data_IF_566560035689
#
_entry.id   IF_566560035689
#
_cell.length_a   1.000
_cell.length_b   1.000
_cell.length_c   1.000
_cell.angle_alpha   90.00
_cell.angle_beta   90.00
_cell.angle_gamma   90.00
#
_symmetry.space_group_name_H-M   'P 1'
#
loop_
_entity.id
_entity.type
_entity.pdbx_description
1 polymer ?
#
# COMPACT_ATOMS: atom_id res chain seq x y z
N UNK A 1 -3.83 -12.48 24.93
CA UNK A 1 -4.72 -11.07 24.89
C UNK A 1 -5.45 -11.53 23.84
N UNK A 2 -6.84 -10.69 23.66
CA UNK A 2 -7.94 -11.18 22.44
C UNK A 2 -7.21 -10.11 20.91
N UNK A 3 -7.34 -10.70 20.42
CA UNK A 3 -6.68 -9.83 19.21
C UNK A 3 -7.31 -8.76 18.81
N UNK A 4 -6.95 -7.96 18.18
CA UNK A 4 -7.33 -7.07 17.48
C UNK A 4 -8.02 -6.91 16.46
N UNK A 5 -9.75 -6.15 16.85
CA UNK A 5 -10.34 -6.12 15.69
C UNK A 5 -10.22 -5.01 14.49
N UNK A 6 -9.80 -5.05 13.10
CA UNK A 6 -9.22 -3.97 12.47
C UNK A 6 -10.72 -3.53 11.88
N UNK A 7 -11.10 -2.37 11.46
CA UNK A 7 -12.67 -1.80 11.01
C UNK A 7 -11.92 -2.15 9.46
N UNK A 8 -13.10 -2.48 8.91
CA UNK A 8 -13.01 -2.99 7.11
C UNK A 8 -13.84 -1.40 6.13
N UNK A 9 -13.36 -1.57 5.17
CA UNK A 9 -13.93 -0.35 3.97
C UNK A 9 -14.82 -1.15 3.10
N UNK A 10 -15.26 -1.04 2.38
CA UNK A 10 -16.41 -1.78 1.32
C UNK A 10 -15.82 -1.57 0.12
N UNK A 11 -15.34 -2.63 -0.47
CA UNK A 11 -14.94 -2.63 -1.65
C UNK A 11 -15.53 -2.24 -2.76
N UNK A 12 -15.29 -1.65 -4.34
CA UNK A 12 -16.09 -1.33 -5.14
C UNK A 12 -16.91 -2.39 -5.68
N UNK A 13 -16.74 -3.92 -5.55
CA UNK A 13 -17.23 -5.14 -5.86
C UNK A 13 -17.96 -5.30 -4.61
N UNK A 14 -19.51 -6.02 -5.01
CA UNK A 14 -20.43 -5.79 -4.17
C UNK A 14 -20.34 -7.30 -3.01
N UNK A 15 -20.68 -7.05 -1.71
CA UNK A 15 -20.06 -7.57 -0.34
C UNK A 15 -18.83 -8.22 0.07
N UNK A 16 -18.04 -7.59 -0.67
CA UNK A 16 -16.21 -7.76 -0.59
C UNK A 16 -16.06 -6.66 0.34
N UNK A 17 -15.49 -6.72 1.30
CA UNK A 17 -14.58 -6.13 2.64
C UNK A 17 -13.21 -6.14 2.92
N UNK A 18 -12.72 -4.96 3.31
CA UNK A 18 -11.20 -5.26 3.02
C UNK A 18 -10.36 -4.89 4.66
N UNK A 19 -10.07 -5.33 5.44
CA UNK A 19 -9.12 -4.19 6.31
C UNK A 19 -8.45 -3.01 6.34
N UNK A 20 -8.79 -2.52 6.83
CA UNK A 20 -8.37 -0.99 6.41
C UNK A 20 -6.58 -0.95 7.04
N UNK A 21 -6.48 -2.00 7.62
CA UNK A 21 -4.74 -1.64 7.94
C UNK A 21 -4.34 -3.40 7.64
N UNK A 22 -3.16 -3.01 6.95
CA UNK A 22 -2.37 -4.37 6.31
C UNK A 22 -1.16 -4.26 6.72
N UNK A 23 -0.20 -5.73 6.28
CA UNK A 23 0.82 -5.55 6.92
C UNK A 23 1.80 -5.28 4.85
N UNK A 24 2.58 -4.57 5.13
CA UNK A 24 3.75 -4.73 3.84
C UNK A 24 4.83 -5.42 3.93
N UNK A 25 4.47 -6.14 3.34
CA UNK A 25 6.82 -6.95 3.73
C UNK A 25 7.65 -6.49 2.96
N UNK A 26 7.64 -5.32 2.02
CA UNK A 26 8.54 -4.87 1.44
C UNK A 26 9.87 -4.36 2.33
N UNK A 27 11.06 -4.91 2.03
CA UNK A 27 12.42 -4.33 2.81
C UNK A 27 14.02 -3.73 2.22
N UNK A 28 13.95 -3.38 2.10
CA UNK A 28 15.53 -3.25 1.65
C UNK A 28 16.77 -2.64 3.01
N UNK A 29 17.85 -3.14 3.14
CA UNK A 29 18.12 -4.55 1.45
C UNK A 29 17.26 -5.63 2.13
N UNK A 30 17.41 -6.56 1.50
CA UNK A 30 16.28 -7.98 1.37
C UNK A 30 16.61 -8.80 3.01
N UNK A 31 15.97 -8.77 3.64
CA UNK A 31 15.95 -9.76 4.83
C UNK A 31 15.72 -11.57 4.58
N UNK A 32 16.17 -12.16 5.26
CA UNK A 32 16.35 -13.38 5.30
C UNK A 32 14.47 -13.82 5.80
N UNK A 33 14.41 -14.95 5.10
CA UNK A 33 13.27 -15.56 5.02
C UNK A 33 12.18 -15.98 6.54
N UNK A 34 13.28 -16.46 7.03
CA UNK A 34 12.60 -16.70 8.61
C UNK A 34 12.03 -15.36 9.21
N UNK A 35 12.76 -14.35 9.10
CA UNK A 35 12.43 -13.07 9.94
C UNK A 35 11.04 -12.81 8.72
N UNK A 36 10.78 -12.49 8.20
CA UNK A 36 9.51 -12.51 7.06
C UNK A 36 8.56 -13.16 7.53
N UNK A 37 9.04 -14.43 7.62
CA UNK A 37 7.90 -15.53 7.96
C UNK A 37 7.34 -14.88 9.58
N UNK A 38 8.26 -14.66 10.47
CA UNK A 38 8.37 -14.85 12.05
C UNK A 38 7.26 -13.40 12.02
N UNK A 39 7.42 -12.11 11.43
CA UNK A 39 6.98 -10.99 11.20
C UNK A 39 5.43 -11.24 11.04
N UNK A 40 4.94 -12.02 9.77
CA UNK A 40 3.88 -12.45 8.85
C UNK A 40 3.07 -13.27 10.18
N UNK A 41 3.86 -14.04 10.82
CA UNK A 41 3.09 -15.04 12.02
C UNK A 41 2.70 -13.82 12.88
N UNK A 42 3.70 -13.15 13.71
CA UNK A 42 3.15 -12.57 14.77
C UNK A 42 1.98 -11.29 14.28
N UNK A 43 2.00 -10.90 13.10
CA UNK A 43 1.17 -10.14 12.48
C UNK A 43 -0.76 -11.03 12.61
N UNK A 44 -0.72 -11.89 12.11
CA UNK A 44 -1.65 -12.67 12.10
C UNK A 44 -2.09 -12.69 13.37
N UNK A 45 -1.30 -13.37 14.23
CA UNK A 45 -1.92 -13.28 15.77
C UNK A 45 -2.73 -11.89 16.50
N UNK A 46 -1.84 -10.65 16.03
CA UNK A 46 -2.35 -9.58 16.25
C UNK A 46 -3.69 -9.13 15.71
N UNK A 47 -3.87 -9.86 14.52
CA UNK A 47 -5.32 -9.74 14.13
C UNK A 47 -5.15 -9.37 12.48
N UNK A 48 -3.87 -8.93 12.43
CA UNK A 48 -3.94 -8.56 11.08
C UNK A 48 -4.65 -9.79 9.73
N UNK A 49 -5.28 -9.16 8.79
CA UNK A 49 -6.11 -10.40 7.94
C UNK A 49 -5.70 -9.39 6.37
N UNK A 50 -4.84 -8.56 6.49
CA UNK A 50 -4.27 -7.87 4.53
C UNK A 50 -3.07 -7.60 4.98
N UNK A 51 -2.26 -8.41 3.53
CA UNK A 51 -1.28 -8.49 3.51
C UNK A 51 -0.61 -7.97 2.54
N UNK A 52 0.03 -6.99 2.21
CA UNK A 52 0.82 -6.35 0.77
C UNK A 52 1.87 -7.23 0.25
N UNK A 53 2.09 -7.98 -0.80
CA UNK A 53 3.32 -8.14 -1.06
C UNK A 53 3.62 -8.01 -2.68
N UNK A 54 4.68 -8.01 -3.50
CA UNK A 54 4.81 -8.09 -4.70
C UNK A 54 6.16 -8.98 -4.59
N UNK A 55 6.11 -9.94 -6.08
CA UNK A 55 7.04 -10.75 -6.57
C UNK A 55 8.54 -10.11 -6.46
N UNK A 56 8.69 -9.20 -6.42
CA UNK A 56 9.91 -8.53 -6.30
C UNK A 56 10.23 -7.90 -5.12
N UNK A 57 9.81 -7.82 -3.78
CA UNK A 57 9.92 -8.14 -2.66
C UNK A 57 10.85 -9.48 -2.07
N UNK A 58 10.88 -10.52 -2.38
CA UNK A 58 11.19 -11.98 -2.84
C UNK A 58 10.75 -12.48 -1.23
N UNK A 59 9.24 -11.87 -0.72
CA UNK A 59 9.21 -12.01 0.32
C UNK A 59 7.19 -13.06 -0.05
N UNK A 60 7.26 -13.59 -0.81
CA UNK A 60 5.73 -13.91 -1.21
C UNK A 60 6.02 -15.24 -0.84
N UNK A 61 6.87 -16.44 -0.79
CA UNK A 61 7.58 -17.48 -0.21
C UNK A 61 7.03 -17.36 1.42
N UNK A 62 7.82 -16.84 1.96
CA UNK A 62 7.71 -16.83 3.67
C UNK A 62 6.47 -16.45 3.82
N UNK A 63 5.93 -15.23 3.04
CA UNK A 63 4.58 -14.60 3.76
C UNK A 63 3.34 -16.21 3.50
N UNK A 64 3.91 -17.23 2.34
CA UNK A 64 3.07 -18.27 1.76
C UNK A 64 2.59 -19.02 2.92
N UNK A 65 4.90 -19.32 3.49
CA UNK A 65 5.05 -20.54 4.12
C UNK A 65 4.01 -20.40 5.94
N UNK A 66 4.11 -18.65 6.36
CA UNK A 66 3.48 -18.02 7.31
C UNK A 66 1.63 -18.06 7.11
N UNK A 67 1.07 -17.74 6.24
CA UNK A 67 -0.22 -18.23 6.19
C UNK A 67 -0.46 -19.40 6.38
N UNK A 68 0.11 -20.55 5.54
CA UNK A 68 0.11 -21.83 5.78
C UNK A 68 0.23 -22.70 7.26
N UNK A 69 1.31 -21.97 8.18
CA UNK A 69 1.59 -22.06 9.13
C UNK A 69 0.52 -21.76 10.47
N UNK A 70 -0.35 -20.48 9.74
CA UNK A 70 -0.98 -20.12 10.70
C UNK A 70 -2.43 -20.52 10.79
N UNK A 71 -2.83 -21.48 9.43
CA UNK A 71 -3.57 -22.01 9.33
C UNK A 71 -3.70 -23.62 9.80
N UNK A 72 -2.18 -23.84 9.92
CA UNK A 72 -2.30 -25.29 10.59
C UNK A 72 -2.49 -25.08 12.03
N UNK A 73 -2.31 -23.70 12.72
CA UNK A 73 -2.44 -23.49 13.86
C UNK A 73 -3.60 -22.65 14.15
N UNK A 74 -4.47 -22.71 13.84
CA UNK A 74 -5.87 -22.33 13.20
C UNK A 74 -5.82 -20.92 13.66
N UNK A 75 -4.97 -20.16 13.56
CA UNK A 75 -5.43 -18.79 13.54
C UNK A 75 -5.86 -17.62 12.73
N UNK A 76 -6.23 -18.87 11.52
CA UNK A 76 -7.04 -17.99 10.64
C UNK A 76 -7.95 -19.39 9.74
N UNK A 77 -8.56 -18.92 9.04
CA UNK A 77 -9.33 -19.75 8.06
C UNK A 77 -9.26 -19.67 6.41
N UNK A 78 -9.04 -20.64 6.04
CA UNK A 78 -8.56 -20.93 4.47
C UNK A 78 -9.66 -20.54 3.91
N UNK A 79 -9.50 -19.92 1.92
CA UNK A 79 -10.13 -19.95 1.03
C UNK A 79 -9.26 -20.10 0.11
N UNK A 80 -9.11 -21.02 -0.74
CA UNK A 80 -7.91 -22.00 -1.92
C UNK A 80 -7.26 -21.04 -2.86
N UNK A 81 -5.84 -21.65 -3.14
CA UNK A 81 -4.90 -21.02 -3.94
C UNK A 81 -4.39 -21.48 -5.07
N UNK A 82 -2.97 -20.46 -5.80
CA UNK A 82 -2.58 -21.01 -7.19
C UNK A 82 -0.69 -20.80 -6.90
N UNK A 83 -0.10 -21.26 -7.60
CA UNK A 83 2.19 -21.40 -7.91
C UNK A 83 2.62 -20.43 -8.18
N UNK A 84 4.05 -20.16 -8.06
CA UNK A 84 4.68 -19.39 -8.15
C UNK A 84 6.15 -19.76 -8.98
N UNK A 85 6.93 -18.47 -9.54
CA UNK A 85 7.97 -18.66 -10.31
C UNK A 85 9.15 -17.74 -9.93
N UNK A 86 10.71 -17.06 -10.59
CA UNK A 86 11.22 -16.52 -10.23
C UNK A 86 11.94 -15.97 -11.23
N UNK A 87 12.58 -14.60 -11.37
CA UNK A 87 13.31 -13.34 -11.69
C UNK A 87 13.99 -12.25 -10.57
N UNK A 88 15.08 -11.72 -11.02
CA UNK A 88 16.11 -10.60 -10.28
C UNK A 88 15.77 -9.40 -9.83
N UNK A 89 16.37 -8.44 -9.51
CA UNK A 89 15.91 -7.53 -8.93
C UNK A 89 17.45 -6.28 -8.97
N UNK A 90 17.89 -5.23 -9.27
CA UNK A 90 17.02 -4.63 -10.42
C UNK A 90 16.68 -5.23 -11.67
N UNK A 91 15.68 -5.02 -12.55
CA UNK A 91 15.36 -5.31 -13.87
C UNK A 91 16.48 -4.84 -14.35
N UNK A 92 16.88 -5.48 -15.40
CA UNK A 92 17.84 -4.63 -16.60
C UNK A 92 17.11 -3.74 -17.41
N UNK A 93 17.46 -2.96 -17.55
CA UNK A 93 17.02 -1.99 -19.06
C UNK A 93 16.11 -2.99 -19.91
N UNK A 94 17.18 -3.79 -20.44
CA UNK A 94 17.04 -4.88 -21.51
C UNK A 94 15.83 -5.48 -21.26
N UNK A 95 15.22 -5.49 -20.56
CA UNK A 95 14.04 -6.39 -19.74
C UNK A 95 13.12 -5.99 -19.67
N UNK A 96 12.98 -5.05 -19.82
CA UNK A 96 11.78 -3.78 -19.95
C UNK A 96 11.01 -3.94 -21.41
N UNK A 97 10.02 -4.69 -21.36
CA UNK A 97 8.87 -4.25 -22.73
C UNK A 97 7.89 -3.15 -22.48
N UNK A 98 7.33 -2.97 -23.09
CA UNK A 98 5.94 -1.71 -23.15
C UNK A 98 4.73 -2.78 -22.38
N UNK A 99 3.82 -2.09 -21.34
CA UNK A 99 2.96 -2.72 -21.06
C UNK A 99 1.81 -2.46 -22.14
N UNK A 100 1.35 -3.74 -22.78
CA UNK A 100 -0.24 -3.60 -23.04
C UNK A 100 -1.44 -3.61 -22.00
N UNK A 101 -1.94 -2.43 -21.77
CA UNK A 101 -2.77 -1.97 -20.23
C UNK A 101 -3.94 -2.53 -20.35
N UNK A 102 -4.90 -2.52 -21.74
CA UNK A 102 -5.64 -2.81 -22.03
C UNK A 102 -5.60 -5.29 -21.94
N UNK A 103 -4.58 -5.22 -22.54
CA UNK A 103 -4.66 -7.13 -22.65
C UNK A 103 -4.41 -7.08 -21.14
N UNK A 104 -3.61 -6.73 -20.18
CA UNK A 104 -3.34 -6.68 -18.66
C UNK A 104 -4.94 -7.14 -17.92
N UNK A 105 -5.12 -5.53 -17.99
CA UNK A 105 -6.14 -5.33 -17.54
C UNK A 105 -7.63 -6.32 -17.46
N UNK A 106 -7.64 -6.58 -19.08
CA UNK A 106 -8.25 -7.56 -19.27
C UNK A 106 -8.64 -8.87 -18.85
N UNK A 107 -7.11 -9.77 -18.91
CA UNK A 107 -6.48 -10.76 -17.76
C UNK A 107 -7.12 -10.42 -16.50
N UNK A 108 -6.63 -9.48 -15.86
CA UNK A 108 -7.34 -9.05 -14.24
C UNK A 108 -8.75 -9.33 -14.34
N UNK A 109 -9.31 -8.77 -15.12
CA UNK A 109 -11.03 -9.29 -14.50
C UNK A 109 -11.64 -10.29 -15.02
N UNK A 110 -10.60 -11.13 -16.10
CA UNK A 110 -11.10 -12.26 -15.94
C UNK A 110 -10.21 -13.25 -14.85
N UNK A 111 -9.54 -13.03 -14.20
CA UNK A 111 -9.29 -13.55 -13.04
C UNK A 111 -10.06 -13.33 -11.82
N UNK A 112 -10.90 -12.08 -11.99
CA UNK A 112 -11.54 -11.94 -10.90
C UNK A 112 -12.87 -12.59 -11.26
N UNK A 113 -13.05 -12.35 -12.30
CA UNK A 113 -14.29 -13.49 -12.99
C UNK A 113 -14.70 -15.04 -12.61
N UNK A 114 -13.39 -15.55 -12.60
CA UNK A 114 -12.92 -16.72 -12.19
C UNK A 114 -12.72 -16.83 -10.81
N UNK A 115 -13.15 -15.70 -10.40
CA UNK A 115 -12.94 -16.08 -8.54
C UNK A 115 -11.33 -16.33 -8.04
N UNK A 116 -10.19 -16.43 -8.92
CA UNK A 116 -9.13 -16.17 -8.75
C UNK A 116 -8.44 -15.18 -7.81
N UNK A 117 -9.39 -14.26 -7.70
CA UNK A 117 -9.12 -12.94 -7.35
C UNK A 117 -10.50 -12.11 -6.34
N UNK A 118 -10.17 -11.91 -5.37
CA UNK A 118 -11.66 -11.07 -4.87
C UNK A 118 -11.66 -9.67 -5.30
N UNK A 119 -10.70 -9.05 -5.68
CA UNK A 119 -10.38 -7.59 -6.17
C UNK A 119 -9.10 -7.24 -6.89
N UNK A 120 -9.57 -5.94 -7.98
CA UNK A 120 -8.07 -6.03 -9.31
C UNK A 120 -7.69 -4.52 -8.59
N UNK A 121 -6.65 -4.00 -8.35
CA UNK A 121 -6.10 -2.56 -8.59
C UNK A 121 -5.23 -2.57 -9.44
N UNK A 122 -4.65 -1.15 -9.30
CA UNK A 122 -3.56 -0.95 -9.60
C UNK A 122 -2.15 -0.16 -8.71
N UNK A 123 -0.99 0.02 -8.94
CA UNK A 123 -0.59 0.66 -7.81
C UNK A 123 0.59 1.37 -8.74
N UNK A 124 1.21 2.62 -8.48
CA UNK A 124 2.02 3.57 -8.65
C UNK A 124 1.15 3.98 -10.52
N UNK A 125 -0.25 3.91 -10.46
CA UNK A 125 -0.36 5.05 -11.11
C UNK A 125 -0.87 6.52 -11.04
N UNK A 126 -0.34 7.71 -12.58
CA UNK A 126 -1.05 8.55 -12.52
C UNK A 126 -2.57 8.78 -12.70
N UNK A 127 -2.84 9.72 -12.39
CA UNK A 127 -4.80 10.27 -13.31
C UNK A 127 -4.67 10.38 -14.67
N UNK A 128 -4.06 10.47 -15.56
CA UNK A 128 -3.83 9.95 -16.97
C UNK A 128 -3.69 8.31 -17.15
N UNK A 129 -3.01 8.16 -16.50
CA UNK A 129 -3.16 6.81 -16.62
C UNK A 129 -4.12 5.86 -16.24
N UNK A 130 -5.17 5.94 -15.28
CA UNK A 130 -6.07 5.86 -14.33
C UNK A 130 -7.19 5.89 -15.41
N UNK A 131 -7.29 7.37 -15.67
CA UNK A 131 -8.43 7.62 -17.03
C UNK A 131 -8.14 6.91 -18.22
N UNK A 132 -7.13 6.64 -18.70
CA UNK A 132 -6.72 5.48 -20.04
C UNK A 132 -7.54 4.14 -19.71
N UNK A 133 -7.22 3.45 -18.11
CA UNK A 133 -7.84 2.22 -17.81
C UNK A 133 -9.42 2.51 -17.78
N UNK A 134 -9.84 3.38 -16.79
CA UNK A 134 -10.97 3.55 -16.62
C UNK A 134 -11.91 3.95 -18.13
N UNK A 135 -11.34 4.25 -19.19
CA UNK A 135 -11.98 4.08 -20.41
C UNK A 135 -12.98 2.70 -20.67
N UNK A 136 -12.25 1.80 -20.86
CA UNK A 136 -12.24 0.60 -21.22
C UNK A 136 -12.49 -0.68 -20.06
N UNK A 137 -12.15 -0.19 -18.39
CA UNK A 137 -11.88 -1.01 -17.38
C UNK A 137 -13.83 -1.44 -17.28
N UNK A 138 -14.45 -2.85 -16.85
CA UNK A 138 -15.07 -3.01 -16.58
C UNK A 138 -15.23 -2.67 -15.31
N UNK A 139 -14.21 -3.18 -14.61
CA UNK A 139 -13.94 -3.39 -12.86
C UNK A 139 -13.16 -1.95 -12.68
N UNK A 140 -13.66 -1.08 -11.97
CA UNK A 140 -12.87 0.36 -11.50
C UNK A 140 -11.62 0.17 -10.60
N UNK A 141 -10.40 0.04 -10.93
CA UNK A 141 -9.30 0.12 -10.49
C UNK A 141 -8.78 0.67 -8.95
N UNK A 142 -7.61 0.20 -8.19
CA UNK A 142 -7.44 1.08 -6.46
C UNK A 142 -5.87 0.99 -7.01
N UNK A 143 -6.30 2.63 -6.00
CA UNK A 143 -4.86 3.72 -6.44
C UNK A 143 -3.87 3.74 -4.86
N UNK A 144 -2.41 4.66 -5.05
CA UNK A 144 -1.73 4.88 -4.22
C UNK A 144 -1.92 6.57 -3.48
N UNK A 145 -1.11 6.38 -1.96
CA UNK A 145 -1.23 7.19 -1.67
C UNK A 145 0.01 7.44 0.06
N UNK A 146 0.31 8.44 0.59
CA UNK A 146 1.03 8.81 1.97
C UNK A 146 1.39 10.55 2.17
N UNK A 147 1.32 11.15 3.06
CA UNK A 147 1.79 12.27 3.98
C UNK A 147 2.60 12.92 2.93
N UNK A 148 4.02 12.17 2.51
CA UNK A 148 5.21 13.28 1.75
C UNK A 148 4.46 13.67 0.33
N UNK A 149 3.67 12.81 -0.01
CA UNK A 149 3.15 12.72 -1.61
C UNK A 149 1.23 12.22 -1.17
N UNK A 150 1.03 13.60 -1.25
CA UNK A 150 -0.27 13.81 -0.58
C UNK A 150 -1.49 13.57 -1.76
N UNK A 151 -1.19 13.89 -2.87
CA UNK A 151 -1.28 13.13 -4.01
C UNK A 151 -3.03 13.68 -4.20
N UNK A 152 -3.35 15.17 -3.70
CA UNK A 152 -4.89 15.84 -3.38
C UNK A 152 -5.58 15.91 -5.13
N UNK A 153 -5.12 15.74 -6.28
CA UNK A 153 -5.30 15.50 -7.41
C UNK A 153 -6.33 14.40 -7.81
N UNK A 154 -5.05 13.12 -7.24
CA UNK A 154 -5.53 11.88 -7.30
C UNK A 154 -6.74 11.58 -6.56
N UNK A 155 -6.41 11.85 -5.36
CA UNK A 155 -7.52 11.35 -4.20
C UNK A 155 -8.96 11.92 -4.94
N UNK A 156 -9.08 13.32 -5.20
CA UNK A 156 -9.72 13.73 -5.98
C UNK A 156 -10.74 13.20 -6.97
N UNK A 157 -9.79 12.47 -8.39
CA UNK A 157 -9.90 12.05 -9.33
C UNK A 157 -10.76 10.17 -8.90
N UNK A 158 -9.90 9.65 -7.88
CA UNK A 158 -10.47 8.65 -7.09
C UNK A 158 -12.19 9.03 -7.02
N UNK A 159 -11.92 9.75 -6.23
CA UNK A 159 -13.34 9.36 -4.75
C UNK A 159 -14.73 10.19 -6.10
N UNK A 160 -14.24 10.76 -7.13
CA UNK A 160 -15.43 11.35 -8.61
C UNK A 160 -15.57 9.80 -8.99
N UNK A 161 -14.60 9.36 -8.87
CA UNK A 161 -14.78 7.65 -10.07
C UNK A 161 -15.02 6.39 -9.58
N UNK A 162 -15.40 6.61 -7.96
CA UNK A 162 -15.76 5.28 -6.90
C UNK A 162 -14.88 4.68 -6.85
N UNK A 163 -13.19 5.13 -7.14
CA UNK A 163 -12.22 4.17 -6.63
C UNK A 163 -11.42 3.94 -4.82
N UNK A 164 -11.78 3.24 -5.02
CA UNK A 164 -10.64 2.80 -3.34
C UNK A 164 -9.53 3.37 -3.76
N UNK A 165 -8.79 4.03 -2.54
CA UNK A 165 -7.50 4.56 -2.21
C UNK A 165 -6.76 3.83 -1.42
N UNK A 166 -5.68 2.80 -1.63
CA UNK A 166 -4.69 2.61 -0.54
C UNK A 166 -3.58 2.78 -0.53
N UNK A 167 -3.34 3.46 0.90
CA UNK A 167 -1.60 4.36 0.92
C UNK A 167 -0.34 2.67 1.33
N UNK A 168 0.31 3.20 0.39
CA UNK A 168 1.89 2.17 0.88
C UNK A 168 2.96 3.45 1.21
N UNK A 169 3.86 2.78 1.90
CA UNK A 169 4.74 3.57 2.71
C UNK A 169 4.18 4.56 3.45
N UNK A 170 2.78 4.79 3.74
CA UNK A 170 2.77 6.20 4.94
C UNK A 170 3.59 6.75 5.58
N UNK A 171 4.95 5.87 6.33
CA UNK A 171 5.86 6.43 7.13
C UNK A 171 7.43 6.27 6.50
N UNK A 172 7.53 6.85 5.12
CA UNK A 172 8.82 6.71 4.57
C UNK A 172 9.78 7.63 5.70
N UNK A 173 10.82 7.07 6.54
CA UNK A 173 11.36 7.05 7.28
C UNK A 173 12.26 8.45 7.29
N UNK A 174 12.38 9.12 6.61
CA UNK A 174 13.08 10.03 7.07
C UNK A 174 13.01 11.32 6.38
N UNK A 175 11.51 11.63 5.47
CA UNK A 175 10.98 12.59 5.39
C UNK A 175 9.88 12.96 6.56
N UNK A 176 9.06 12.54 6.95
CA UNK A 176 8.28 12.73 8.35
C UNK A 176 9.05 13.09 9.12
N UNK A 177 9.59 12.05 9.83
CA UNK A 177 10.38 11.99 10.85
C UNK A 177 11.32 13.82 11.25
N UNK A 178 11.74 13.98 9.95
CA UNK A 178 12.40 15.63 10.36
C UNK A 178 11.20 16.63 10.63
N UNK A 179 9.59 16.40 10.73
CA UNK A 179 9.07 17.92 10.27
C UNK A 179 8.76 18.00 11.48
N UNK A 180 8.99 19.25 12.01
CA UNK A 180 8.63 19.96 13.22
C UNK A 180 7.12 20.08 13.66
N UNK A 181 6.28 20.10 12.96
CA UNK A 181 4.98 20.10 12.83
C UNK A 181 4.41 18.82 13.38
N UNK A 182 4.95 17.89 12.98
CA UNK A 182 4.39 16.48 13.14
C UNK A 182 5.07 16.32 14.47
N UNK A 183 6.27 16.00 14.96
CA UNK A 183 6.63 16.50 15.93
C UNK A 183 6.04 17.29 16.95
N UNK A 184 5.65 18.30 16.95
CA UNK A 184 4.71 19.15 17.42
C UNK A 184 2.97 18.73 18.15
N UNK A 185 2.94 17.53 17.49
CA UNK A 185 1.36 17.35 17.11
C UNK A 185 1.61 15.56 18.03
N UNK A 186 2.46 14.97 17.74
CA UNK A 186 2.87 13.90 18.36
C UNK A 186 2.84 13.87 19.70
N UNK A 187 3.91 15.54 20.59
CA UNK A 187 3.87 15.35 21.85
C UNK A 187 3.34 15.82 22.49
N UNK A 188 1.95 17.02 21.79
CA UNK A 188 0.91 17.18 22.51
C UNK A 188 -0.32 16.18 22.54
N UNK A 189 -0.32 15.52 21.47
CA UNK A 189 -0.90 14.37 21.91
C UNK A 189 -0.53 13.06 22.70
N UNK A 190 0.87 12.76 23.04
CA UNK A 190 1.49 12.00 23.87
C UNK A 190 1.36 10.04 22.86
N UNK A 191 1.78 10.42 21.38
CA UNK A 191 1.59 10.00 20.19
C UNK A 191 2.70 10.01 19.47
N UNK A 192 3.00 8.69 18.54
CA UNK A 192 4.20 8.78 17.77
C UNK A 192 4.24 9.80 17.24
N UNK A 193 5.28 9.99 16.34
CA UNK A 193 5.26 10.57 14.93
C UNK A 193 5.24 9.97 13.63
N UNK A 194 4.75 8.36 13.75
CA UNK A 194 4.36 7.78 13.04
C UNK A 194 2.41 7.09 13.15
N UNK A 195 2.39 7.55 14.77
CA UNK A 195 0.75 7.42 14.62
C UNK A 195 -0.25 8.53 14.37
N UNK A 196 0.81 9.55 13.98
CA UNK A 196 0.28 10.96 13.56
C UNK A 196 0.23 11.24 12.68
N UNK A 197 0.82 10.41 11.30
CA UNK A 197 1.15 10.30 10.24
C UNK A 197 -0.23 8.96 9.27
N UNK A 198 -0.02 8.42 10.02
CA UNK A 198 -1.02 6.97 9.58
C UNK A 198 -2.32 7.46 10.33
N UNK A 199 -2.64 8.56 11.36
CA UNK A 199 -4.40 8.75 11.80
C UNK A 199 -4.16 10.15 10.89
N UNK A 200 -3.23 10.81 10.22
CA UNK A 200 -3.97 11.94 9.00
C UNK A 200 -4.27 11.33 8.11
N UNK A 201 -3.60 10.45 7.53
CA UNK A 201 -4.04 9.45 6.28
C UNK A 201 -5.48 9.09 6.40
N UNK A 202 -5.75 8.20 7.31
CA UNK A 202 -7.21 7.88 7.66
C UNK A 202 -7.77 9.08 7.48
N UNK A 203 -7.97 10.32 7.98
CA UNK A 203 -8.71 11.29 8.45
C UNK A 203 -8.87 11.85 6.76
N UNK A 204 -7.89 12.06 5.77
CA UNK A 204 -7.83 11.96 4.63
C UNK A 204 -8.93 11.53 3.54
N UNK A 205 -8.91 9.92 4.37
CA UNK A 205 -10.46 9.28 3.49
C UNK A 205 -9.39 8.10 2.65
N UNK A 206 -8.29 8.06 3.04
CA UNK A 206 -7.33 6.99 2.42
C UNK A 206 -8.37 5.43 3.00
N UNK A 207 -9.05 4.84 2.11
CA UNK A 207 -9.86 3.26 2.53
C UNK A 207 -8.66 2.15 2.88
N UNK A 208 -7.29 2.32 2.84
CA UNK A 208 -6.31 1.34 3.33
C UNK A 208 -5.08 2.24 3.40
N UNK A 209 -4.45 1.73 4.49
CA UNK A 209 -3.03 2.05 5.07
C UNK A 209 -2.16 0.74 5.01
N UNK A 210 -1.54 0.79 5.06
CA UNK A 210 -0.07 0.10 4.59
C UNK A 210 0.93 0.00 5.19
N UNK A 211 1.27 0.04 6.45
CA UNK A 211 2.46 -0.04 7.29
C UNK A 211 3.49 -0.74 7.31
N UNK A 212 4.77 -1.06 7.09
CA UNK A 212 5.96 -1.82 7.29
C UNK A 212 6.36 -1.97 8.89
N UNK A 213 6.54 -2.94 9.48
CA UNK A 213 7.56 -3.01 10.67
C UNK A 213 7.76 -4.63 11.16
N UNK A 214 8.40 -4.76 11.58
CA UNK A 214 8.80 -5.88 11.81
C UNK A 214 9.45 -6.11 13.50
N UNK A 215 8.66 -4.93 14.33
CA UNK A 215 9.20 -4.48 15.65
C UNK A 215 7.60 -4.82 16.24
N UNK A 216 7.17 -5.45 17.16
CA UNK A 216 5.75 -6.04 17.62
C UNK A 216 5.59 -4.76 18.36
N UNK A 217 6.63 -4.03 19.51
CA UNK A 217 5.62 -2.62 19.75
C UNK A 217 5.59 -1.52 18.85
N UNK A 218 5.90 -1.44 17.72
CA UNK A 218 5.58 -0.55 16.88
C UNK A 218 4.17 -1.42 15.90
N UNK A 219 4.04 -2.29 16.14
CA UNK A 219 2.81 -2.66 14.97
C UNK A 219 1.49 -2.70 16.44
N UNK A 220 2.38 -3.03 17.57
CA UNK A 220 1.07 -2.05 18.72
C UNK A 220 0.76 -0.72 18.24
N UNK A 221 1.81 0.22 18.82
CA UNK A 221 1.43 2.14 18.29
C UNK A 221 0.57 2.21 17.08
N UNK A 222 0.83 1.12 15.87
CA UNK A 222 0.25 1.38 14.83
C UNK A 222 -1.33 0.94 14.58
N UNK A 223 -1.79 0.41 15.84
CA UNK A 223 -3.40 -0.57 15.69
C UNK A 223 -4.02 0.74 16.81
N UNK A 224 -3.37 1.37 17.56
CA UNK A 224 -3.68 2.65 18.55
C UNK A 224 -3.86 3.88 17.37
N UNK A 225 -3.48 4.09 16.56
CA UNK A 225 -4.23 4.87 15.42
C UNK A 225 -5.71 5.82 15.69
N UNK A 226 -6.75 4.79 15.81
CA UNK A 226 -7.89 4.89 16.00
C UNK A 226 -8.29 5.75 17.10
N UNK A 227 -7.89 5.86 18.43
CA UNK A 227 -8.08 6.06 19.52
C UNK A 227 -8.23 7.68 19.68
N UNK A 228 -7.01 8.42 18.83
CA UNK A 228 -7.26 9.68 18.80
C UNK A 228 -7.40 10.37 17.44
N UNK A 229 -7.94 11.43 17.50
CA UNK A 229 -8.21 12.51 16.13
C UNK A 229 -7.54 13.24 16.37
N UNK A 230 -7.35 13.66 14.98
CA UNK A 230 -6.39 15.11 14.42
C UNK A 230 -7.51 16.18 14.91
N UNK A 231 -7.58 17.54 15.17
CA UNK A 231 -8.15 19.00 14.61
C UNK A 231 -8.24 18.92 13.60
N UNK A 232 -9.30 20.01 12.96
CA UNK A 232 -9.05 20.56 11.86
C UNK A 232 -7.72 21.12 11.14
N UNK A 233 -7.46 22.19 12.44
CA UNK A 233 -6.18 22.99 12.70
C UNK A 233 -4.98 22.07 12.19
N UNK A 234 -5.16 20.63 13.08
CA UNK A 234 -3.61 20.19 13.19
C UNK A 234 -3.54 19.65 11.48
N UNK A 235 -5.21 18.85 11.12
CA UNK A 235 -4.84 17.85 9.63
C UNK A 235 -4.57 19.51 8.70
N UNK A 236 -4.95 20.65 8.92
CA UNK A 236 -4.63 21.30 8.13
C UNK A 236 -3.05 22.36 8.46
N UNK A 237 -2.67 22.11 9.37
CA UNK A 237 -1.05 22.62 9.33
C UNK A 237 -0.11 21.66 8.52
N UNK A 238 -0.71 20.03 9.01
CA UNK A 238 0.42 18.57 8.83
C UNK A 238 0.23 19.07 6.78
N UNK A 239 -1.26 19.64 6.22
CA UNK A 239 -1.13 19.60 4.85
C UNK A 239 -0.68 20.47 4.54
N UNK A 240 -0.30 21.87 5.09
CA UNK A 240 0.32 23.06 5.01
C UNK A 240 2.03 22.79 4.88
N UNK A 241 2.87 22.40 6.00
CA UNK A 241 3.55 22.47 6.27
C UNK A 241 4.63 21.01 5.98
N UNK A 242 3.85 20.45 5.55
CA UNK A 242 5.19 19.38 4.57
C UNK A 242 5.53 19.68 2.84
N UNK A 243 6.37 19.84 2.90
CA UNK A 243 6.68 19.70 0.91
C UNK A 243 6.30 18.80 0.43
N UNK A 244 6.01 18.70 -0.49
CA UNK A 244 5.09 17.80 -1.50
C UNK A 244 5.79 17.05 -2.39
N UNK A 245 6.65 16.06 -2.55
CA UNK A 245 7.84 15.68 -3.54
C UNK A 245 7.21 13.63 -3.70
N UNK A 246 7.39 13.29 -4.75
CA UNK A 246 6.99 11.79 -4.60
C UNK A 246 8.47 11.17 -4.53
N UNK A 247 8.20 9.99 -3.05
CA UNK A 247 9.29 9.96 -2.71
C UNK A 247 10.21 8.97 -3.24
N UNK A 248 9.53 8.08 -4.11
CA UNK A 248 10.29 7.37 -5.13
C UNK A 248 9.80 7.10 -6.71
N UNK A 249 10.65 7.79 -7.08
CA UNK A 249 10.47 8.57 -8.76
C UNK A 249 10.81 7.53 -9.91
N UNK A 250 10.67 5.88 -9.45
CA UNK A 250 11.03 5.28 -10.27
C UNK A 250 12.30 5.19 -11.25
N UNK A 251 13.04 5.52 -10.96
CA UNK A 251 14.19 6.06 -11.81
C UNK A 251 14.85 4.88 -12.45
N UNK A 252 15.03 3.42 -11.97
CA UNK A 252 15.06 2.05 -11.98
C UNK A 252 14.39 1.99 -13.19
N UNK A 253 13.10 2.23 -13.56
CA UNK A 253 12.52 1.78 -15.00
C UNK A 253 12.50 3.12 -15.82
N UNK A 254 13.43 3.80 -15.97
CA UNK A 254 13.40 4.70 -17.07
C UNK A 254 14.97 4.51 -17.68
N UNK A 255 15.34 4.34 -18.93
CA UNK A 255 16.21 4.16 -19.68
C UNK A 255 16.23 5.21 -20.75
N UNK A 256 17.65 5.39 -21.66
CA UNK A 256 17.88 6.28 -22.83
C UNK A 256 17.04 5.63 -24.09
N UNK A 257 17.30 4.33 -23.56
CA UNK A 257 17.31 2.73 -24.82
C UNK A 257 15.62 2.00 -24.08
N UNK A 258 15.22 2.28 -22.92
CA UNK A 258 13.94 1.74 -22.86
C UNK A 258 12.93 1.96 -23.08
N UNK A 259 11.95 1.83 -22.66
CA UNK A 259 10.38 2.19 -22.98
C UNK A 259 10.09 3.37 -22.38
N UNK A 260 10.68 3.77 -21.05
CA UNK A 260 10.57 5.19 -20.63
C UNK A 260 11.49 5.79 -20.62
N UNK A 261 11.15 7.08 -21.04
CA UNK A 261 12.96 7.88 -21.23
C UNK A 261 12.76 9.11 -20.11
N UNK A 262 12.27 9.12 -19.43
CA UNK A 262 11.95 10.12 -18.15
C UNK A 262 11.36 10.15 -17.34
N UNK A 263 11.52 10.27 -15.89
CA UNK A 263 10.92 10.20 -15.01
C UNK A 263 9.59 11.06 -14.87
N UNK A 264 10.02 12.04 -15.80
CA UNK A 264 8.31 12.70 -16.14
C UNK A 264 7.44 12.55 -16.67
N UNK A 265 7.92 11.38 -18.20
CA UNK A 265 7.02 10.42 -18.99
C UNK A 265 6.67 9.27 -18.34
N UNK A 266 7.27 8.41 -17.08
CA UNK A 266 6.84 7.96 -15.72
C UNK A 266 5.39 8.10 -15.29
N UNK A 267 5.46 9.48 -14.75
CA UNK A 267 4.67 10.26 -14.10
C UNK A 267 3.40 10.79 -14.76
N UNK A 268 3.61 11.30 -16.18
CA UNK A 268 2.72 12.28 -17.01
C UNK A 268 3.08 13.34 -15.95
N UNK A 269 4.28 14.03 -15.46
CA UNK A 269 4.58 15.37 -14.61
C UNK A 269 4.05 15.39 -13.24
N UNK A 270 3.70 14.14 -12.98
CA UNK A 270 3.34 14.06 -11.19
C UNK A 270 4.29 13.91 -10.54
N UNK A 271 5.31 14.44 -10.26
CA UNK A 271 6.36 14.65 -9.45
C UNK A 271 6.27 15.15 -8.20
#
# INVERSE_FOLDING_TARGET
MAPYTIPEVSLTSPNHKMPVLGLGTAHYPLVGSEAVKKAVLEAIELGYRHFDTAFLYQTEQPLGEAIAEALRLSLIKSRASFKPGTYGFPPKPEDLIPIDMKAVWTAMEECQTLGLTKSIGVSNFSCKKLGDILAFAKIPPAVEMNPLWQQKKLIKFCKDNGIAVAAHSPLRAVGAAGCEVLKEIAEAKGKSVAQVCLRWAYEQGVGAILVKSFRKDRMKENLEIFECGLSPEESKKIGEAIPQSRGNRGEFFVSADGPIKSVEELWDGEL
#
